data_IF_319214818654
#
_entry.id   IF_319214818654
#
_cell.length_a   1.000
_cell.length_b   1.000
_cell.length_c   1.000
_cell.angle_alpha   90.00
_cell.angle_beta   90.00
_cell.angle_gamma   90.00
#
_symmetry.space_group_name_H-M   'P 1'
#
loop_
_entity.id
_entity.type
_entity.pdbx_description
1 polymer ?
#
# COMPACT_ATOMS: atom_id res chain seq x y z
N UNK A 1 18.82 -15.76 6.45
CA UNK A 1 18.31 -15.55 7.64
C UNK A 1 17.38 -14.34 7.26
N UNK A 2 16.52 -14.56 8.27
CA UNK A 2 15.55 -13.50 8.09
C UNK A 2 15.13 -12.71 9.56
N UNK A 3 14.89 -11.64 9.02
CA UNK A 3 14.67 -10.54 10.24
C UNK A 3 13.56 -9.65 10.30
N UNK A 4 12.37 -9.38 11.05
CA UNK A 4 11.19 -8.58 11.31
C UNK A 4 11.30 -7.83 12.58
N UNK A 5 10.69 -6.43 11.99
CA UNK A 5 10.23 -5.50 12.78
C UNK A 5 9.42 -4.74 12.43
N UNK A 6 8.80 -3.98 13.22
CA UNK A 6 7.63 -2.79 13.62
C UNK A 6 7.77 -1.65 14.02
N UNK A 7 7.56 -0.60 13.61
CA UNK A 7 7.77 0.78 14.03
C UNK A 7 6.30 1.86 13.82
N UNK A 8 5.66 2.24 15.05
CA UNK A 8 4.76 3.27 15.31
C UNK A 8 4.94 3.96 14.28
N UNK A 9 4.05 4.44 13.19
CA UNK A 9 3.53 5.61 12.32
C UNK A 9 2.44 6.14 12.67
N UNK A 10 2.15 6.25 13.35
CA UNK A 10 0.57 6.62 13.99
C UNK A 10 1.50 8.52 13.67
N UNK A 11 0.11 9.33 13.33
CA UNK A 11 0.44 10.76 13.49
C UNK A 11 0.16 11.41 14.30
N UNK A 12 0.24 12.97 14.51
CA UNK A 12 -1.04 12.95 15.79
C UNK A 12 -1.90 13.33 15.18
N UNK A 13 -2.71 13.76 16.71
CA UNK A 13 -4.22 14.30 16.16
C UNK A 13 -4.18 15.29 15.59
N UNK A 14 -5.10 15.57 14.77
CA UNK A 14 -5.03 17.05 13.48
C UNK A 14 -4.69 16.55 12.16
N UNK A 15 -4.24 15.50 12.11
CA UNK A 15 -3.66 15.34 10.80
C UNK A 15 -4.83 14.57 9.88
N UNK A 16 -4.56 14.81 8.62
CA UNK A 16 -6.09 14.87 7.92
C UNK A 16 -5.69 13.42 7.24
N UNK A 17 -6.92 12.58 7.70
CA UNK A 17 -7.53 11.00 7.03
C UNK A 17 -7.99 11.54 5.67
N UNK A 18 -7.41 10.85 4.66
CA UNK A 18 -7.31 10.63 3.22
C UNK A 18 -8.04 9.59 2.68
N UNK A 19 -8.60 9.40 1.38
CA UNK A 19 -8.98 8.32 0.81
C UNK A 19 -10.57 8.41 0.41
N UNK A 20 -11.52 9.44 1.20
CA UNK A 20 -12.58 9.65 1.10
C UNK A 20 -12.45 10.99 0.09
N UNK A 21 -14.18 11.66 -0.32
CA UNK A 21 -13.59 12.65 -1.32
C UNK A 21 -13.89 13.67 -0.28
N UNK A 22 -13.84 13.88 0.58
CA UNK A 22 -13.42 15.10 1.71
C UNK A 22 -12.10 14.68 2.65
N UNK A 23 -10.86 15.35 2.48
CA UNK A 23 -10.18 14.92 3.45
C UNK A 23 -11.02 15.47 5.03
N UNK A 24 -10.89 15.03 6.63
CA UNK A 24 -11.24 15.58 7.36
C UNK A 24 -9.90 15.30 8.74
N UNK A 25 -9.92 16.11 9.50
CA UNK A 25 -8.89 15.70 10.56
C UNK A 25 -8.86 14.45 11.50
N UNK A 26 -8.50 13.50 11.82
CA UNK A 26 -8.15 13.04 12.87
C UNK A 26 -8.43 13.25 14.37
N UNK A 27 -9.21 12.78 15.08
CA UNK A 27 -10.01 13.27 16.40
C UNK A 27 -9.91 12.05 17.47
N UNK A 28 -9.39 10.49 17.06
CA UNK A 28 -9.10 9.80 17.97
C UNK A 28 -7.92 9.18 17.05
N UNK A 29 -7.60 8.20 18.07
CA UNK A 29 -6.72 6.83 17.40
C UNK A 29 -7.08 5.33 17.53
N UNK A 30 -7.85 5.14 17.27
CA UNK A 30 -8.30 3.31 17.02
C UNK A 30 -7.62 2.29 16.92
N UNK A 31 -6.71 2.04 16.07
CA UNK A 31 -5.41 1.47 16.00
C UNK A 31 -4.34 2.08 15.36
N UNK A 32 -3.28 2.04 16.20
CA UNK A 32 -2.03 2.22 15.66
C UNK A 32 -1.51 2.17 14.17
N UNK A 33 -1.17 3.24 13.66
CA UNK A 33 -0.23 2.51 12.31
C UNK A 33 0.78 2.50 12.46
N UNK A 34 1.26 1.30 11.86
CA UNK A 34 2.75 0.66 11.64
C UNK A 34 3.28 0.64 10.03
N UNK A 35 4.36 1.18 10.24
CA UNK A 35 5.41 0.39 9.01
C UNK A 35 6.15 -0.98 9.20
N UNK A 36 5.69 -1.67 8.55
CA UNK A 36 6.49 -3.45 9.29
C UNK A 36 7.16 -3.59 7.81
N UNK A 37 8.76 -4.27 8.60
CA UNK A 37 9.58 -4.64 7.70
C UNK A 37 10.00 -6.26 7.73
N UNK A 38 10.23 -6.53 6.60
CA UNK A 38 10.74 -7.90 6.42
C UNK A 38 11.89 -7.87 5.75
N UNK A 39 13.10 -8.33 6.18
CA UNK A 39 14.16 -8.46 5.39
C UNK A 39 14.50 -10.00 5.50
N UNK A 40 15.19 -9.66 4.16
CA UNK A 40 15.85 -11.52 3.90
C UNK A 40 17.24 -11.16 3.31
N UNK A 41 18.00 -12.35 3.83
CA UNK A 41 19.72 -12.38 3.79
C UNK A 41 20.20 -13.61 3.03
N UNK A 42 20.83 -14.18 2.38
CA UNK A 42 21.42 -15.26 1.43
C UNK A 42 22.52 -15.37 2.14
N UNK A 43 23.21 -14.55 2.74
CA UNK A 43 24.39 -14.29 2.93
C UNK A 43 25.34 -13.43 1.86
N UNK A 44 24.63 -13.71 0.56
CA UNK A 44 25.14 -12.70 -0.75
C UNK A 44 24.41 -11.42 -1.26
N UNK A 45 23.22 -11.62 -0.84
CA UNK A 45 22.24 -10.48 -1.27
C UNK A 45 20.89 -10.06 -0.35
N UNK A 46 20.94 -9.28 0.73
CA UNK A 46 20.05 -8.90 1.24
C UNK A 46 18.99 -8.02 0.76
N UNK A 47 17.51 -7.99 1.06
CA UNK A 47 16.53 -7.46 0.35
C UNK A 47 15.55 -7.22 1.74
N UNK A 48 14.91 -6.02 1.26
CA UNK A 48 13.73 -5.60 2.64
C UNK A 48 12.24 -5.24 1.59
N UNK A 49 11.56 -5.68 2.69
CA UNK A 49 10.39 -5.23 2.13
C UNK A 49 9.15 -4.55 3.58
N UNK A 50 9.03 -3.38 3.44
CA UNK A 50 8.40 -2.30 3.94
C UNK A 50 7.01 -2.23 3.67
N UNK A 51 6.15 -2.52 4.34
CA UNK A 51 4.92 -2.24 4.24
C UNK A 51 4.52 -1.06 5.28
N UNK A 52 3.49 0.23 4.46
CA UNK A 52 3.11 1.61 5.80
C UNK A 52 1.81 1.24 5.74
N UNK A 53 1.34 1.36 7.28
CA UNK A 53 -0.65 1.79 7.18
C UNK A 53 -0.58 3.23 6.17
N UNK A 54 -0.33 3.78 5.91
CA UNK A 54 -1.41 4.56 4.93
C UNK A 54 -1.81 5.06 3.83
N UNK A 55 -2.79 5.33 3.20
CA UNK A 55 -3.12 5.97 1.82
C UNK A 55 -2.44 5.72 0.73
N UNK A 56 -1.26 6.22 0.83
CA UNK A 56 -0.31 6.73 -0.10
C UNK A 56 1.38 7.49 0.45
N UNK A 57 2.38 7.12 0.22
CA UNK A 57 3.72 7.49 0.54
C UNK A 57 4.02 8.09 -0.62
N UNK A 58 4.80 9.37 -0.80
CA UNK A 58 5.60 10.06 -1.39
C UNK A 58 6.56 9.77 -1.83
N UNK A 59 7.20 9.97 -3.44
CA UNK A 59 8.45 9.28 -3.46
C UNK A 59 9.59 9.91 -2.81
N UNK A 60 9.22 11.09 -2.47
CA UNK A 60 10.59 12.29 -1.64
C UNK A 60 10.26 11.59 -0.01
N UNK A 61 9.36 11.28 0.49
CA UNK A 61 9.56 10.53 2.32
C UNK A 61 10.81 8.75 1.90
N UNK A 62 10.11 7.99 0.75
CA UNK A 62 10.34 7.00 0.82
C UNK A 62 11.98 7.23 0.12
N UNK A 63 13.04 8.27 -0.72
CA UNK A 63 13.89 8.36 -0.85
C UNK A 63 14.53 8.97 0.53
N UNK A 64 13.94 9.82 1.28
CA UNK A 64 14.52 10.68 3.02
C UNK A 64 14.29 8.95 3.81
N UNK A 65 13.71 7.68 3.31
CA UNK A 65 14.19 6.53 4.43
C UNK A 65 15.06 5.96 3.90
N UNK A 66 15.62 5.81 2.60
CA UNK A 66 16.28 5.43 1.95
C UNK A 66 17.97 6.14 2.17
N UNK A 67 17.69 6.94 2.33
CA UNK A 67 19.15 7.67 2.73
C UNK A 67 19.29 7.21 4.15
N UNK A 68 18.13 7.39 5.31
CA UNK A 68 18.73 6.83 6.27
C UNK A 68 18.89 5.69 6.39
N UNK A 69 18.68 5.05 5.69
CA UNK A 69 18.87 3.54 6.09
C UNK A 69 20.44 3.32 4.86
N UNK A 70 21.18 4.13 4.22
CA UNK A 70 22.12 3.98 3.55
C UNK A 70 23.20 4.39 4.44
N UNK A 71 22.78 5.24 5.37
CA UNK A 71 23.71 6.12 6.18
C UNK A 71 24.09 4.84 7.57
N UNK A 72 22.60 4.02 7.45
CA UNK A 72 22.81 3.65 9.05
C UNK A 72 23.03 1.87 8.93
N UNK A 73 23.01 1.19 7.29
CA UNK A 73 22.83 0.00 7.52
C UNK A 73 23.98 -0.52 6.17
N UNK A 74 24.25 -1.58 5.83
CA UNK A 74 24.76 -2.06 4.51
C UNK A 74 23.72 -2.48 3.36
N UNK A 75 22.39 -2.53 3.97
CA UNK A 75 21.53 -2.61 2.75
C UNK A 75 21.18 -1.91 1.94
N UNK A 76 21.64 -2.16 0.41
CA UNK A 76 21.84 -1.53 -0.53
C UNK A 76 20.67 -0.58 -0.71
N UNK A 77 20.27 0.56 -1.13
CA UNK A 77 18.51 1.17 -1.37
C UNK A 77 18.17 0.68 -2.19
N UNK A 78 18.37 0.23 -3.15
CA UNK A 78 17.76 -0.78 -4.77
C UNK A 78 17.46 -2.24 -4.25
N UNK A 79 17.65 -2.30 -3.10
CA UNK A 79 16.96 -4.06 -2.63
C UNK A 79 16.01 -3.79 -1.97
N UNK A 80 15.49 -2.43 -1.51
CA UNK A 80 14.33 -2.38 -0.72
C UNK A 80 12.58 -1.58 -1.36
N UNK A 81 11.93 -2.80 -1.41
CA UNK A 81 11.23 -2.04 -1.60
C UNK A 81 10.00 -1.62 -0.57
N UNK A 82 9.35 -0.47 -1.16
CA UNK A 82 8.33 0.37 -0.16
C UNK A 82 7.26 0.50 -0.40
N UNK A 83 6.22 0.30 -0.03
CA UNK A 83 4.79 0.16 -0.50
C UNK A 83 3.51 0.43 1.21
N UNK A 84 2.67 1.13 0.41
CA UNK A 84 1.48 1.65 1.51
C UNK A 84 0.27 0.28 1.30
N UNK A 85 -0.39 0.21 2.22
CA UNK A 85 -1.77 -0.99 2.65
C UNK A 85 -2.21 -0.41 1.78
N UNK A 86 -3.07 1.39 1.25
CA UNK A 86 -3.74 2.03 0.88
C UNK A 86 -4.98 2.21 1.66
N UNK A 87 -4.76 1.84 3.09
CA UNK A 87 -6.02 2.18 4.00
C UNK A 87 -6.52 3.51 3.85
N UNK A 88 -8.07 3.74 3.59
CA UNK A 88 -8.36 4.54 3.85
C UNK A 88 -9.01 5.71 4.92
N UNK A 89 -8.41 4.76 6.25
CA UNK A 89 -8.19 5.11 7.45
C UNK A 89 -6.89 5.79 8.15
N UNK A 90 -5.84 6.33 7.28
CA UNK A 90 -4.79 7.09 7.66
C UNK A 90 -4.73 8.57 6.43
N UNK A 91 -3.16 8.97 6.85
CA UNK A 91 -2.99 10.10 6.19
C UNK A 91 -1.96 9.89 5.50
N UNK A 92 -1.62 10.85 4.13
CA UNK A 92 -0.74 10.73 3.61
C UNK A 92 -0.25 11.66 3.76
N UNK A 93 1.43 11.13 3.94
CA UNK A 93 2.42 11.94 4.12
C UNK A 93 2.84 13.48 3.44
N UNK A 94 1.94 14.46 3.70
CA UNK A 94 1.62 15.48 3.06
C UNK A 94 1.75 17.20 3.92
N UNK A 95 1.91 16.88 5.27
CA UNK A 95 2.66 17.34 5.91
C UNK A 95 3.83 17.72 6.39
N UNK A 96 4.99 18.36 6.41
CA UNK A 96 6.46 18.67 6.33
C UNK A 96 6.81 17.81 7.94
N UNK A 97 5.78 18.22 8.94
CA UNK A 97 6.04 17.72 10.07
C UNK A 97 6.21 16.14 10.10
N UNK A 98 4.78 15.26 9.77
CA UNK A 98 4.88 13.52 9.24
C UNK A 98 5.50 13.26 8.25
N UNK A 99 6.18 13.98 7.40
CA UNK A 99 7.11 13.86 6.49
C UNK A 99 8.57 13.22 7.32
N UNK A 100 9.18 13.55 7.80
CA UNK A 100 10.49 13.76 8.74
C UNK A 100 10.24 12.53 9.59
N UNK A 101 9.15 12.45 9.99
CA UNK A 101 8.98 11.40 11.24
C UNK A 101 8.93 9.96 10.89
N UNK A 102 7.77 10.16 9.54
CA UNK A 102 7.87 8.70 8.82
C UNK A 102 8.88 8.17 8.08
N UNK A 103 9.55 9.18 7.35
CA UNK A 103 10.96 8.52 6.85
C UNK A 103 11.89 8.22 8.03
N UNK A 104 11.82 8.88 9.14
CA UNK A 104 12.65 8.61 10.07
C UNK A 104 12.16 7.01 10.31
N UNK A 105 11.13 6.79 11.13
CA UNK A 105 10.35 5.49 11.76
C UNK A 105 10.12 4.48 10.33
N UNK A 106 10.49 5.04 9.30
CA UNK A 106 10.33 3.73 8.04
C UNK A 106 11.99 3.20 7.86
N UNK A 107 12.73 4.23 8.05
CA UNK A 107 14.16 3.46 8.22
C UNK A 107 15.24 2.87 9.79
N UNK A 108 13.93 2.95 10.98
CA UNK A 108 14.63 2.73 11.98
C UNK A 108 13.91 1.09 11.87
N UNK A 109 12.63 0.87 11.45
CA UNK A 109 11.97 -0.41 10.72
C UNK A 109 13.34 -0.97 10.52
N UNK A 110 13.91 -1.09 9.29
CA UNK A 110 14.53 -1.34 8.63
C UNK A 110 16.04 -1.91 9.16
N UNK A 111 16.19 -0.70 9.61
CA UNK A 111 17.44 -1.26 11.13
C UNK A 111 17.37 -2.23 11.77
N UNK A 112 16.11 -2.04 12.56
CA UNK A 112 15.60 -3.23 13.67
C UNK A 112 15.29 -4.55 13.15
N UNK A 113 14.69 -4.51 11.87
CA UNK A 113 14.53 -6.05 11.25
C UNK A 113 16.19 -5.99 10.64
N UNK A 114 17.20 -5.72 10.40
CA UNK A 114 18.52 -5.64 10.03
C UNK A 114 19.39 -6.11 11.18
N UNK A 115 18.92 -5.63 12.55
CA UNK A 115 19.66 -6.03 13.55
C UNK A 115 18.81 -7.87 14.27
N UNK A 116 17.71 -8.13 13.86
CA UNK A 116 16.70 -9.22 14.48
C UNK A 116 16.87 -10.41 13.29
N UNK A 117 18.08 -10.11 12.75
CA UNK A 117 18.44 -11.37 11.17
C UNK A 117 19.15 -12.52 11.88
N UNK A 118 17.97 -13.66 11.99
CA UNK A 118 18.23 -15.04 12.57
C UNK A 118 18.38 -15.97 11.69
N UNK A 119 18.56 -17.64 11.80
CA UNK A 119 18.50 -18.53 10.69
C UNK A 119 17.17 -19.00 10.47
N UNK A 120 16.41 -18.55 9.30
CA UNK A 120 14.97 -19.21 9.18
C UNK A 120 14.96 -20.10 7.67
N UNK A 121 13.90 -20.32 7.49
CA UNK A 121 13.56 -21.05 6.46
C UNK A 121 12.18 -20.39 5.78
N UNK A 122 12.25 -20.29 4.48
CA UNK A 122 11.04 -19.72 3.89
C UNK A 122 10.45 -20.69 2.68
N UNK A 123 9.10 -20.47 3.17
CA UNK A 123 8.10 -20.51 2.04
C UNK A 123 7.47 -20.59 1.39
N UNK A 124 6.96 -20.87 0.72
CA UNK A 124 5.34 -20.08 -0.49
C UNK A 124 5.01 -21.02 -0.76
N UNK A 125 3.48 -20.49 -1.14
CA UNK A 125 2.55 -20.87 -1.96
C UNK A 125 1.79 -19.99 -2.44
N UNK A 126 0.21 -20.18 -3.19
CA UNK A 126 -0.54 -19.66 -3.97
C UNK A 126 -1.84 -20.48 -4.12
N UNK A 127 -3.18 -19.78 -3.48
CA UNK A 127 -4.16 -20.14 -4.29
C UNK A 127 -5.45 -19.48 -4.60
N UNK A 128 -5.74 -19.99 -5.58
CA UNK A 128 -7.22 -19.47 -6.26
C UNK A 128 -8.11 -18.91 -5.28
N UNK A 129 -8.61 -17.79 -5.13
CA UNK A 129 -9.86 -17.49 -4.58
C UNK A 129 -10.81 -16.75 -5.55
N UNK A 130 -11.29 -17.19 -6.36
CA UNK A 130 -12.45 -16.56 -7.27
C UNK A 130 -13.46 -16.07 -6.32
N UNK A 131 -13.95 -16.34 -5.42
CA UNK A 131 -15.15 -15.51 -5.08
C UNK A 131 -15.21 -13.92 -4.53
N UNK A 132 -13.74 -13.66 -4.10
CA UNK A 132 -13.80 -12.33 -3.68
C UNK A 132 -12.82 -11.46 -4.47
N UNK A 133 -12.59 -12.08 -6.03
CA UNK A 133 -12.32 -11.28 -7.12
C UNK A 133 -13.65 -10.52 -8.08
N UNK A 134 -13.43 -9.62 -8.36
CA UNK A 134 -14.57 -9.07 -9.35
C UNK A 134 -13.80 -8.08 -9.83
N UNK A 135 -13.78 -8.18 -11.76
CA UNK A 135 -13.66 -7.41 -12.52
C UNK A 135 -14.81 -6.10 -12.33
N UNK A 136 -14.44 -5.21 -12.35
CA UNK A 136 -15.06 -3.81 -12.39
C UNK A 136 -15.20 -3.20 -13.54
N UNK A 137 -15.34 -3.70 -14.20
CA UNK A 137 -15.75 -2.80 -16.16
C UNK A 137 -16.64 -4.03 -16.25
N UNK A 138 -18.14 -3.95 -16.58
CA UNK A 138 -19.18 -4.42 -17.48
C UNK A 138 -19.49 -3.99 -18.20
N UNK A 139 -19.98 -4.71 -19.74
CA UNK A 139 -20.50 -4.46 -20.75
C UNK A 139 -22.28 -4.03 -20.58
N UNK A 140 -22.72 -3.40 -21.00
CA UNK A 140 -24.15 -3.12 -20.71
C UNK A 140 -25.34 -3.06 -21.72
N UNK A 141 -26.28 -3.16 -21.75
CA UNK A 141 -27.14 -2.63 -23.13
C UNK A 141 -28.00 -1.29 -22.66
N UNK A 142 -27.20 -0.66 -21.83
CA UNK A 142 -27.65 0.55 -21.74
C UNK A 142 -26.70 1.62 -22.26
N UNK A 143 -26.60 2.41 -23.37
CA UNK A 143 -25.22 3.49 -23.79
C UNK A 143 -25.34 4.56 -22.56
N UNK A 144 -26.43 5.08 -22.34
CA UNK A 144 -26.48 6.41 -21.19
C UNK A 144 -25.17 5.64 -19.85
N UNK A 145 -25.34 4.61 -19.09
CA UNK A 145 -24.20 4.04 -18.49
C UNK A 145 -22.80 4.23 -18.85
N UNK A 146 -22.27 3.89 -20.24
CA UNK A 146 -21.34 4.30 -20.69
C UNK A 146 -20.85 5.71 -21.23
N UNK A 147 -21.59 6.94 -21.04
CA UNK A 147 -21.23 8.23 -21.18
C UNK A 147 -19.99 8.74 -20.09
N UNK A 148 -18.95 8.82 -21.46
CA UNK A 148 -18.04 9.19 -20.37
C UNK A 148 -17.48 11.10 -20.24
N UNK A 149 -16.86 11.52 -19.02
CA UNK A 149 -16.82 12.73 -18.71
C UNK A 149 -16.21 13.92 -20.34
N UNK A 150 -15.80 13.13 -21.05
CA UNK A 150 -15.55 13.83 -22.38
C UNK A 150 -16.03 13.80 -23.61
N UNK A 151 -17.61 13.83 -23.15
CA UNK A 151 -18.73 13.81 -24.09
C UNK A 151 -18.74 12.52 -24.94
N UNK A 152 -17.65 11.63 -25.03
CA UNK A 152 -18.07 10.28 -26.07
C UNK A 152 -19.16 9.07 -25.15
N UNK A 153 -19.20 7.70 -25.58
CA UNK A 153 -19.38 6.94 -25.29
C UNK A 153 -18.56 5.83 -24.74
N UNK A 154 -17.78 5.34 -24.12
CA UNK A 154 -17.21 4.26 -23.96
C UNK A 154 -18.04 2.53 -23.97
N UNK A 155 -17.18 1.59 -24.12
CA UNK A 155 -17.81 0.31 -25.02
C UNK A 155 -18.38 -0.53 -23.57
N UNK A 156 -17.65 -0.04 -22.13
CA UNK A 156 -18.07 -0.38 -20.91
C UNK A 156 -18.08 0.37 -19.73
N UNK A 157 -18.93 0.15 -18.63
CA UNK A 157 -19.43 0.91 -17.47
C UNK A 157 -18.88 0.66 -16.46
N UNK A 158 -17.67 1.11 -16.01
CA UNK A 158 -16.68 1.05 -14.69
C UNK A 158 -17.71 1.02 -13.27
N UNK A 159 -17.25 -0.06 -12.18
CA UNK A 159 -18.28 -0.06 -11.37
C UNK A 159 -19.96 0.06 -11.50
N UNK A 160 -20.44 -0.20 -12.25
CA UNK A 160 -21.85 -0.05 -12.60
C UNK A 160 -22.57 -0.26 -11.17
N UNK A 161 -23.78 0.10 -10.60
CA UNK A 161 -24.42 -0.81 -9.86
C UNK A 161 -25.07 -2.06 -9.86
N UNK A 162 -24.79 -2.56 -8.62
CA UNK A 162 -24.68 -4.06 -8.20
C UNK A 162 -26.60 -4.64 -8.91
N UNK A 163 -26.68 -5.90 -9.26
CA UNK A 163 -27.69 -6.27 -10.00
C UNK A 163 -28.96 -5.52 -10.61
N UNK A 164 -27.84 -4.39 -11.58
CA UNK A 164 -28.83 -3.65 -12.51
C UNK A 164 -28.71 -4.68 -13.88
N UNK A 165 -30.50 -4.85 -14.16
CA UNK A 165 -30.88 -5.34 -15.26
C UNK A 165 -30.56 -5.17 -16.80
N UNK A 166 -29.34 -3.73 -16.91
CA UNK A 166 -28.71 -3.90 -17.91
C UNK A 166 -27.22 -4.24 -17.80
N UNK A 167 -26.60 -4.83 -17.24
CA UNK A 167 -25.64 -5.30 -17.44
C UNK A 167 -25.54 -6.75 -17.94
N UNK A 168 -24.58 -6.80 -19.10
CA UNK A 168 -24.44 -8.19 -19.68
C UNK A 168 -23.61 -9.19 -18.84
N UNK A 169 -21.67 -8.66 -19.30
CA UNK A 169 -21.17 -9.56 -18.66
C UNK A 169 -19.93 -8.44 -17.99
N UNK A 170 -18.80 -9.27 -17.09
CA UNK A 170 -17.37 -8.75 -17.13
C UNK A 170 -16.55 -8.54 -18.40
N UNK A 171 -15.96 -7.46 -18.35
CA UNK A 171 -15.25 -6.62 -19.95
C UNK A 171 -13.69 -7.72 -19.54
N UNK A 172 -13.28 -8.16 -18.73
CA UNK A 172 -12.26 -8.97 -18.94
C UNK A 172 -12.17 -9.99 -17.52
N UNK A 173 -10.57 -10.64 -17.80
CA UNK A 173 -10.85 -11.81 -16.72
C UNK A 173 -10.58 -10.44 -15.06
N UNK A 174 -10.46 -12.25 -14.64
CA UNK A 174 -10.02 -11.79 -13.30
C UNK A 174 -8.37 -12.57 -12.82
N UNK A 175 -7.75 -12.03 -11.74
CA UNK A 175 -6.78 -13.15 -11.36
C UNK A 175 -6.72 -13.16 -10.21
N UNK A 176 -7.46 -14.25 -9.88
CA UNK A 176 -8.18 -15.03 -8.92
C UNK A 176 -6.48 -15.64 -7.34
N UNK A 177 -5.48 -15.43 -7.71
CA UNK A 177 -4.60 -16.26 -7.57
C UNK A 177 -4.34 -15.19 -5.98
N UNK A 178 -3.85 -15.70 -4.82
CA UNK A 178 -3.68 -15.00 -3.54
C UNK A 178 -2.03 -15.59 -2.93
#
# INVERSE_FOLDING_TARGET
KAGAATSNITPPLGEYIVGGFKPFPAENVHDELHARCLVLDNGETKIAFVICDNLGITVDVFQAARDYIKAETDLPPENILMAATHTHSATRASSSKYHDFLARRIADCVRCAMENREPARIGWGGVDEPSEVFNRRWYTTNPDFCKNPFGGVDKVRMNPPRGNAALVKPAGPIDPEI
#
